data_IF_743068985659
#
_entry.id   IF_743068985659
#
_cell.length_a   1.000
_cell.length_b   1.000
_cell.length_c   1.000
_cell.angle_alpha   90.00
_cell.angle_beta   90.00
_cell.angle_gamma   90.00
#
_symmetry.space_group_name_H-M   'P 1'
#
loop_
_entity.id
_entity.type
_entity.pdbx_description
1 polymer ?
#
# COMPACT_ATOMS: atom_id res chain seq x y z
N UNK A 1 60.31 -6.17 32.75
CA UNK A 1 60.98 -4.95 33.12
C UNK A 1 61.23 -4.18 32.53
N UNK A 2 60.85 -2.94 31.87
CA UNK A 2 61.51 -1.61 31.76
C UNK A 2 62.15 -1.40 30.19
N UNK A 3 62.42 -0.71 29.14
CA UNK A 3 60.86 0.24 29.14
C UNK A 3 61.07 0.81 27.52
N UNK A 4 59.94 1.58 27.11
CA UNK A 4 60.61 2.57 25.88
C UNK A 4 61.90 3.01 24.65
N UNK A 5 61.03 2.69 23.57
CA UNK A 5 61.68 3.53 22.63
C UNK A 5 60.77 4.32 21.69
N UNK A 6 60.96 5.82 21.73
CA UNK A 6 60.50 6.81 21.25
C UNK A 6 60.69 7.30 19.58
N UNK A 7 59.91 7.71 18.88
CA UNK A 7 60.07 8.01 17.80
C UNK A 7 59.31 8.96 16.60
N UNK A 8 59.69 10.42 17.42
CA UNK A 8 58.83 11.55 16.57
C UNK A 8 59.12 11.94 14.83
N UNK A 9 58.01 12.34 14.62
CA UNK A 9 58.44 13.15 13.68
C UNK A 9 57.41 12.91 11.95
N UNK A 10 56.56 14.11 11.73
CA UNK A 10 56.88 15.11 10.40
C UNK A 10 55.38 14.68 9.05
N UNK A 11 55.08 15.89 9.42
CA UNK A 11 54.08 16.36 9.37
C UNK A 11 54.68 17.02 7.82
N UNK A 12 53.21 16.04 6.93
CA UNK A 12 53.41 16.01 5.21
C UNK A 12 52.33 17.22 4.75
N UNK A 13 52.66 18.23 4.60
CA UNK A 13 52.23 19.53 3.84
C UNK A 13 51.80 18.82 2.58
N UNK A 14 50.55 18.84 1.82
CA UNK A 14 50.55 18.10 0.41
C UNK A 14 49.52 20.16 -0.35
N UNK A 15 50.37 20.06 -1.28
CA UNK A 15 50.10 21.61 -1.79
C UNK A 15 48.78 21.34 -3.04
N UNK A 16 48.60 22.60 -3.45
CA UNK A 16 46.69 22.45 -4.01
C UNK A 16 46.99 22.02 -5.66
N UNK A 17 46.54 21.10 -6.28
CA UNK A 17 46.78 21.02 -7.72
C UNK A 17 46.33 22.61 -8.69
N UNK A 18 46.66 22.76 -10.02
CA UNK A 18 46.32 23.90 -10.64
C UNK A 18 44.61 24.11 -11.59
N UNK A 19 43.78 24.66 -11.44
CA UNK A 19 42.91 25.16 -12.24
C UNK A 19 43.67 25.49 -13.52
N UNK A 20 42.92 24.38 -14.71
CA UNK A 20 42.53 24.26 -15.89
C UNK A 20 41.51 25.00 -16.03
N UNK A 21 41.80 26.30 -17.08
CA UNK A 21 40.84 26.96 -17.84
C UNK A 21 41.10 26.58 -19.37
N UNK A 22 39.92 26.37 -19.99
CA UNK A 22 39.96 25.29 -21.50
C UNK A 22 38.22 25.14 -22.20
N UNK A 23 38.29 26.62 -23.01
CA UNK A 23 37.94 27.17 -23.58
C UNK A 23 37.76 26.28 -25.08
N UNK A 24 36.51 25.82 -25.29
CA UNK A 24 36.02 25.18 -26.79
C UNK A 24 34.68 25.41 -26.93
N UNK A 25 34.85 26.55 -28.02
CA UNK A 25 33.84 26.71 -28.63
C UNK A 25 33.66 26.00 -29.94
N UNK A 26 32.78 25.42 -30.30
CA UNK A 26 32.57 24.53 -31.69
C UNK A 26 30.92 25.07 -32.30
N UNK A 27 30.72 25.37 -33.73
CA UNK A 27 30.20 26.14 -34.39
C UNK A 27 28.61 26.10 -34.89
N UNK A 28 28.21 27.25 -35.40
CA UNK A 28 27.06 27.75 -35.68
C UNK A 28 26.90 26.67 -36.95
N UNK A 29 25.80 26.36 -37.00
CA UNK A 29 25.04 25.79 -38.37
C UNK A 29 23.53 26.17 -38.55
N UNK A 30 23.15 27.07 -39.60
CA UNK A 30 22.16 27.57 -39.82
C UNK A 30 20.46 27.14 -40.10
N UNK A 31 19.84 27.81 -40.04
CA UNK A 31 18.42 27.99 -40.47
C UNK A 31 17.45 26.80 -40.90
N UNK A 32 16.92 26.45 -39.84
CA UNK A 32 15.29 26.28 -40.30
C UNK A 32 14.32 27.60 -39.83
N UNK A 33 14.11 28.44 -40.12
CA UNK A 33 12.31 29.13 -40.29
C UNK A 33 11.39 27.94 -39.90
N UNK A 34 10.49 27.91 -38.55
CA UNK A 34 9.72 27.46 -38.29
C UNK A 34 8.74 28.39 -38.07
N UNK A 35 7.64 28.95 -38.03
CA UNK A 35 6.77 29.56 -38.28
C UNK A 35 5.62 28.46 -37.61
N UNK A 36 5.51 28.36 -36.30
CA UNK A 36 4.59 28.04 -35.60
C UNK A 36 3.58 28.67 -34.79
N UNK A 37 2.56 28.64 -35.39
CA UNK A 37 1.61 29.53 -35.29
C UNK A 37 0.82 29.52 -33.87
N UNK A 38 1.17 30.82 -32.80
CA UNK A 38 0.98 30.93 -31.80
C UNK A 38 -0.73 30.27 -31.90
N UNK A 39 -1.20 28.82 -31.06
CA UNK A 39 -2.33 28.26 -30.74
C UNK A 39 -2.86 29.40 -29.54
N UNK A 40 -3.76 30.12 -30.43
CA UNK A 40 -4.82 30.26 -29.13
C UNK A 40 -5.73 29.78 -28.52
N UNK A 41 -5.48 28.35 -28.45
CA UNK A 41 -5.97 27.51 -27.89
C UNK A 41 -5.45 26.99 -27.04
N UNK A 42 -4.25 27.40 -26.20
CA UNK A 42 -2.55 27.07 -25.53
C UNK A 42 -2.82 27.83 -24.23
N UNK A 43 -3.93 29.27 -24.74
CA UNK A 43 -4.08 30.50 -23.55
C UNK A 43 -5.24 30.28 -22.67
N UNK A 44 -6.03 28.87 -23.21
CA UNK A 44 -7.13 28.64 -22.11
C UNK A 44 -6.81 27.33 -20.86
N UNK A 45 -5.54 27.28 -21.07
CA UNK A 45 -5.04 26.23 -20.26
C UNK A 45 -4.25 26.57 -18.82
N UNK A 46 -4.04 28.01 -18.81
CA UNK A 46 -3.51 28.43 -17.60
C UNK A 46 -4.55 28.72 -16.49
N UNK A 47 -4.74 27.50 -15.32
CA UNK A 47 -5.75 27.70 -14.62
C UNK A 47 -5.62 29.27 -14.19
N UNK A 48 -7.25 29.84 -14.40
CA UNK A 48 -7.34 31.16 -14.06
C UNK A 48 -6.60 31.60 -12.26
N UNK A 49 -5.77 32.43 -12.48
CA UNK A 49 -5.41 33.17 -11.08
C UNK A 49 -6.48 33.44 -10.31
N UNK A 50 -7.24 34.01 -11.02
CA UNK A 50 -8.99 34.96 -10.43
C UNK A 50 -9.84 33.52 -10.29
N UNK A 51 -9.60 31.90 -10.46
CA UNK A 51 -10.65 30.74 -9.85
C UNK A 51 -9.83 30.46 -8.17
N UNK A 52 -8.09 30.64 -7.99
CA UNK A 52 -7.66 30.44 -6.66
C UNK A 52 -8.07 31.63 -5.68
N UNK A 53 -7.92 32.86 -6.41
CA UNK A 53 -8.11 34.18 -5.66
C UNK A 53 -9.76 34.09 -5.11
N UNK A 54 -10.71 33.89 -5.93
CA UNK A 54 -12.17 34.07 -5.74
C UNK A 54 -12.04 32.34 -4.44
N UNK A 55 -11.91 31.48 -4.38
CA UNK A 55 -11.73 30.46 -3.41
C UNK A 55 -10.97 30.99 -2.32
N UNK A 56 -10.12 31.98 -1.99
CA UNK A 56 -9.64 32.50 -1.07
C UNK A 56 -10.68 33.60 0.00
N UNK A 57 -11.50 34.32 -0.80
CA UNK A 57 -12.45 35.13 -0.78
C UNK A 57 -13.97 34.65 0.27
N UNK A 58 -14.19 33.47 -0.70
CA UNK A 58 -15.35 32.93 0.06
C UNK A 58 -15.76 32.18 1.49
N UNK A 59 -16.72 32.23 2.16
CA UNK A 59 -16.79 31.54 2.93
C UNK A 59 -16.66 29.73 2.81
N UNK A 60 -16.72 29.69 1.55
CA UNK A 60 -16.62 28.04 1.17
C UNK A 60 -15.38 27.46 0.92
N UNK A 61 -14.83 28.67 0.80
CA UNK A 61 -12.72 28.42 0.83
C UNK A 61 -12.33 27.68 1.96
N UNK A 62 -12.65 28.59 2.98
CA UNK A 62 -12.17 28.80 4.63
C UNK A 62 -12.86 27.43 4.84
N UNK A 63 -13.68 26.97 4.44
CA UNK A 63 -14.95 25.85 5.07
C UNK A 63 -13.81 24.55 4.27
N UNK A 64 -13.18 24.99 2.90
CA UNK A 64 -12.86 23.82 2.54
C UNK A 64 -11.17 23.80 2.98
N UNK A 65 -10.59 25.11 3.43
CA UNK A 65 -9.17 24.59 3.66
C UNK A 65 -9.11 23.84 5.06
N UNK A 66 -10.07 24.40 5.92
CA UNK A 66 -10.72 23.72 7.06
C UNK A 66 -10.46 22.21 7.19
N UNK A 67 -11.33 21.72 6.37
CA UNK A 67 -11.45 20.22 6.21
C UNK A 67 -10.52 19.87 5.07
N UNK A 68 -9.79 20.08 3.94
CA UNK A 68 -9.03 19.73 3.33
C UNK A 68 -7.24 19.55 3.70
N UNK A 69 -6.76 20.78 4.62
CA UNK A 69 -5.87 20.61 5.22
C UNK A 69 -5.37 21.24 6.43
N UNK A 70 -5.33 19.42 7.37
CA UNK A 70 -5.23 19.83 8.37
C UNK A 70 -4.45 20.83 8.99
N UNK A 71 -3.38 21.25 8.74
CA UNK A 71 -2.34 22.37 8.63
C UNK A 71 -2.81 23.51 8.89
N UNK A 72 -4.14 24.17 8.49
CA UNK A 72 -4.71 25.37 8.28
C UNK A 72 -4.79 26.14 9.05
N UNK A 73 -5.23 25.59 10.04
CA UNK A 73 -5.55 25.93 11.75
C UNK A 73 -5.40 25.09 12.94
N UNK A 74 -5.24 25.31 13.99
CA UNK A 74 -5.29 24.26 15.26
C UNK A 74 -6.63 23.93 15.37
N UNK A 75 -7.55 24.61 15.23
CA UNK A 75 -8.86 23.64 14.58
C UNK A 75 -8.77 23.02 13.88
N UNK A 76 -8.29 22.71 12.53
CA UNK A 76 -8.62 22.18 11.64
C UNK A 76 -7.31 20.83 11.98
N UNK A 77 -6.29 21.19 12.92
CA UNK A 77 -5.37 20.07 13.25
C UNK A 77 -6.31 19.30 14.61
N UNK A 78 -6.85 19.90 15.43
CA UNK A 78 -7.86 19.14 16.48
C UNK A 78 -8.98 18.54 15.94
N UNK A 79 -9.40 18.84 14.48
CA UNK A 79 -10.81 18.55 14.18
C UNK A 79 -10.43 17.14 12.93
N UNK A 80 -8.94 17.21 12.44
CA UNK A 80 -8.30 15.80 11.58
C UNK A 80 -8.13 14.70 12.71
N UNK A 81 -7.28 15.06 13.70
CA UNK A 81 -7.08 14.08 15.20
C UNK A 81 -8.56 13.60 15.31
N UNK A 82 -9.67 14.19 15.83
CA UNK A 82 -10.98 14.00 16.43
C UNK A 82 -10.98 12.62 15.24
N UNK A 83 -11.25 13.14 13.66
CA UNK A 83 -11.61 11.98 13.15
C UNK A 83 -10.79 11.10 12.46
N UNK A 84 -9.44 10.79 12.57
CA UNK A 84 -8.64 10.17 12.58
C UNK A 84 -9.55 8.89 13.67
N UNK A 85 -9.51 9.68 15.04
CA UNK A 85 -9.76 8.95 16.27
C UNK A 85 -11.06 7.78 16.03
N UNK A 86 -12.19 8.81 15.39
CA UNK A 86 -13.71 8.41 14.88
C UNK A 86 -13.18 7.17 14.08
N UNK A 87 -12.49 7.24 12.90
CA UNK A 87 -12.06 6.19 11.52
C UNK A 87 -11.29 4.74 12.30
N UNK A 88 -10.46 5.22 13.11
CA UNK A 88 -9.65 3.81 14.12
C UNK A 88 -10.66 3.30 14.91
N UNK A 89 -11.71 4.43 15.54
CA UNK A 89 -12.99 3.37 16.55
C UNK A 89 -13.55 2.92 15.42
N UNK A 90 -13.75 3.30 14.69
CA UNK A 90 -14.66 2.69 13.65
C UNK A 90 -14.41 1.19 13.38
N UNK A 91 -13.28 1.15 12.99
CA UNK A 91 -12.45 -0.11 12.88
C UNK A 91 -12.18 -1.32 13.48
N UNK A 92 -11.79 -0.24 14.64
CA UNK A 92 -12.18 -1.06 16.23
C UNK A 92 -13.44 -2.18 16.28
N UNK A 93 -14.42 -1.12 16.11
CA UNK A 93 -15.71 -1.58 16.27
C UNK A 93 -15.60 -2.82 15.01
N UNK A 94 -15.73 -2.67 14.24
CA UNK A 94 -15.84 -3.71 12.93
C UNK A 94 -14.52 -5.08 13.10
N UNK A 95 -13.62 -4.90 14.01
CA UNK A 95 -12.68 -6.03 14.06
C UNK A 95 -13.60 -6.71 15.36
N UNK A 96 -14.46 -5.98 16.26
CA UNK A 96 -14.62 -6.56 17.63
C UNK A 96 -16.23 -7.27 17.04
N UNK A 97 -16.82 -7.06 15.76
CA UNK A 97 -17.75 -7.43 15.71
C UNK A 97 -17.56 -8.66 15.17
N UNK A 98 -16.53 -9.13 14.42
CA UNK A 98 -16.10 -10.41 13.95
C UNK A 98 -15.85 -11.50 14.89
N UNK A 99 -15.73 -11.16 16.37
CA UNK A 99 -15.28 -11.90 17.31
C UNK A 99 -16.80 -13.06 17.52
N UNK A 100 -16.48 -14.54 17.58
CA UNK A 100 -17.74 -15.39 17.92
C UNK A 100 -18.91 -15.09 18.86
N UNK A 101 -18.24 -14.73 20.38
CA UNK A 101 -19.19 -13.76 21.17
C UNK A 101 -20.19 -13.01 20.62
N UNK A 102 -19.70 -12.10 20.04
CA UNK A 102 -20.76 -11.08 19.06
C UNK A 102 -21.68 -11.39 18.13
N UNK A 103 -21.29 -12.67 17.72
CA UNK A 103 -22.14 -13.12 16.49
C UNK A 103 -23.24 -14.12 16.38
N UNK A 104 -22.99 -14.80 18.13
CA UNK A 104 -24.06 -15.23 18.40
C UNK A 104 -25.02 -14.00 19.11
N UNK A 105 -24.68 -13.40 19.53
CA UNK A 105 -25.57 -11.92 20.46
C UNK A 105 -26.28 -11.56 19.41
N UNK A 106 -25.57 -11.27 18.03
CA UNK A 106 -26.64 -10.17 16.80
C UNK A 106 -27.67 -11.45 16.25
N UNK A 107 -27.53 -12.35 16.14
CA UNK A 107 -28.74 -13.16 15.72
C UNK A 107 -30.06 -13.09 15.96
N UNK A 108 -30.31 -12.43 17.13
CA UNK A 108 -31.42 -11.72 17.42
C UNK A 108 -32.05 -10.56 17.10
N UNK A 109 -33.28 -10.70 16.19
CA UNK A 109 -33.71 -9.55 15.21
C UNK A 109 -34.43 -8.05 15.68
N UNK A 110 -33.33 -7.82 16.64
CA UNK A 110 -33.14 -6.49 17.19
C UNK A 110 -31.74 -5.63 16.21
N UNK A 111 -32.12 -4.59 16.27
CA UNK A 111 -30.69 -3.87 15.76
C UNK A 111 -30.20 -3.69 16.79
N UNK A 112 -28.71 -4.52 16.83
CA UNK A 112 -28.07 -4.79 17.60
C UNK A 112 -27.33 -2.97 17.94
N UNK A 113 -26.48 -3.09 19.01
CA UNK A 113 -25.59 -1.94 19.25
C UNK A 113 -24.95 -1.58 18.19
N UNK A 114 -24.25 -2.35 17.62
CA UNK A 114 -23.34 -2.23 16.32
C UNK A 114 -23.74 -1.30 15.08
N UNK A 115 -24.67 -1.97 14.59
CA UNK A 115 -25.24 -1.36 13.37
C UNK A 115 -25.74 0.45 13.84
N UNK A 116 -25.81 0.54 15.16
CA UNK A 116 -26.24 2.18 15.89
C UNK A 116 -24.81 2.85 16.18
N UNK A 117 -23.72 2.41 16.03
CA UNK A 117 -22.64 2.70 16.35
C UNK A 117 -22.37 2.66 14.85
N UNK A 118 -22.04 1.96 13.75
CA UNK A 118 -22.00 2.08 12.27
C UNK A 118 -22.98 3.24 11.95
N UNK A 119 -24.51 3.39 11.97
CA UNK A 119 -24.46 4.23 10.88
C UNK A 119 -24.41 5.61 11.66
N UNK A 120 -24.17 5.89 13.18
CA UNK A 120 -23.37 7.06 13.49
C UNK A 120 -22.06 7.29 12.87
N UNK A 121 -21.06 6.37 12.99
CA UNK A 121 -20.09 6.71 12.63
C UNK A 121 -19.95 7.18 10.61
N UNK A 122 -21.26 6.32 9.90
CA UNK A 122 -21.17 6.48 8.63
C UNK A 122 -21.76 7.88 8.16
N UNK A 123 -22.54 7.89 9.03
CA UNK A 123 -23.23 9.63 8.76
C UNK A 123 -22.26 10.91 9.22
N UNK A 124 -21.53 10.85 10.13
CA UNK A 124 -20.07 11.63 10.11
C UNK A 124 -19.48 11.52 8.89
N UNK A 125 -18.77 10.96 8.13
CA UNK A 125 -17.88 10.42 7.32
C UNK A 125 -19.27 10.74 6.40
N UNK A 126 -20.20 10.72 5.99
CA UNK A 126 -20.99 11.29 4.89
C UNK A 126 -21.08 12.24 4.88
N UNK A 127 -21.34 13.13 6.25
CA UNK A 127 -21.44 14.98 6.23
C UNK A 127 -20.17 15.50 5.74
N UNK A 128 -19.43 14.95 6.59
CA UNK A 128 -17.70 15.49 5.71
C UNK A 128 -17.45 15.64 4.41
N UNK A 129 -17.54 14.18 3.49
CA UNK A 129 -17.36 13.82 2.47
C UNK A 129 -18.78 15.11 1.76
N UNK A 130 -19.70 15.00 2.29
CA UNK A 130 -20.63 15.61 1.52
C UNK A 130 -20.19 17.43 1.60
N UNK A 131 -19.50 18.04 2.40
CA UNK A 131 -19.49 18.78 2.66
C UNK A 131 -18.64 19.22 1.33
N UNK A 132 -17.34 18.72 1.53
CA UNK A 132 -15.82 18.59 1.40
C UNK A 132 -16.42 19.07 -0.31
N UNK A 133 -17.21 18.46 -0.80
CA UNK A 133 -18.23 17.94 -2.42
C UNK A 133 -18.87 19.26 -2.70
N UNK A 134 -19.19 20.14 -1.27
CA UNK A 134 -20.35 21.04 -1.61
C UNK A 134 -19.24 22.51 -2.33
N UNK A 135 -17.87 22.48 -1.02
CA UNK A 135 -17.07 23.37 -0.45
C UNK A 135 -15.81 23.34 -1.55
N UNK A 136 -15.52 22.14 -2.39
CA UNK A 136 -14.46 22.56 -3.27
C UNK A 136 -14.73 23.06 -4.65
N UNK A 137 -13.24 23.90 -5.02
CA UNK A 137 -13.41 24.73 -5.91
C UNK A 137 -13.76 23.67 -7.36
N UNK A 138 -13.21 22.39 -7.56
CA UNK A 138 -14.15 21.91 -9.13
C UNK A 138 -14.43 20.38 -8.48
N UNK A 139 -15.34 20.08 -8.43
CA UNK A 139 -16.40 18.72 -8.24
C UNK A 139 -15.62 18.04 -9.53
N UNK A 140 -15.27 17.96 -10.89
CA UNK A 140 -14.55 16.88 -11.21
C UNK A 140 -13.13 16.62 -10.84
N UNK A 141 -12.40 18.17 -10.62
CA UNK A 141 -10.95 16.78 -10.32
C UNK A 141 -11.16 16.29 -8.89
N UNK A 142 -12.18 17.18 -7.91
CA UNK A 142 -12.69 16.39 -6.75
C UNK A 142 -12.91 14.99 -6.68
N UNK A 143 -13.56 14.18 -7.47
CA UNK A 143 -14.28 12.85 -8.06
C UNK A 143 -13.13 12.09 -8.63
N UNK A 144 -12.23 13.27 -9.17
CA UNK A 144 -11.01 11.85 -9.95
C UNK A 144 -10.17 11.82 -8.54
N UNK A 145 -9.88 12.92 -7.78
CA UNK A 145 -8.42 12.48 -6.67
C UNK A 145 -8.67 11.17 -6.13
N UNK A 146 -7.59 10.47 -5.89
CA UNK A 146 -7.47 9.41 -5.04
C UNK A 146 -8.05 9.52 -3.82
N UNK A 147 -7.92 10.29 -2.86
CA UNK A 147 -8.30 10.16 -1.55
C UNK A 147 -9.87 10.48 -1.06
N UNK A 148 -10.06 11.61 -2.52
CA UNK A 148 -11.30 11.83 -2.56
C UNK A 148 -12.63 9.99 -3.06
N UNK A 149 -12.01 9.44 -3.42
CA UNK A 149 -12.43 8.22 -3.93
C UNK A 149 -12.44 7.56 -2.86
N UNK A 150 -11.21 7.17 -2.13
CA UNK A 150 -11.25 6.45 -0.80
C UNK A 150 -11.82 6.69 0.07
N UNK A 151 -12.28 7.93 0.33
CA UNK A 151 -13.36 8.50 1.38
C UNK A 151 -14.75 7.80 0.69
N UNK A 152 -15.27 7.96 -0.44
CA UNK A 152 -16.39 7.67 -1.15
C UNK A 152 -16.19 6.10 -1.33
N UNK A 153 -15.17 5.23 -0.89
CA UNK A 153 -15.05 3.99 -0.91
C UNK A 153 -15.73 3.35 1.03
N UNK A 154 -15.26 4.29 1.78
CA UNK A 154 -15.84 3.89 2.88
C UNK A 154 -17.04 4.23 3.70
N UNK A 155 -17.86 5.25 2.45
CA UNK A 155 -19.08 5.24 2.79
C UNK A 155 -20.07 4.11 2.13
N UNK A 156 -19.74 3.94 0.73
CA UNK A 156 -20.94 3.38 0.00
C UNK A 156 -21.49 2.03 0.43
N UNK A 157 -20.46 1.03 1.19
CA UNK A 157 -20.97 -0.14 2.01
C UNK A 157 -22.16 -0.38 2.56
N UNK A 158 -22.20 0.70 3.63
CA UNK A 158 -23.47 0.73 4.55
C UNK A 158 -24.70 1.42 3.16
N UNK A 159 -24.79 2.44 2.64
CA UNK A 159 -25.45 2.23 1.70
C UNK A 159 -25.91 1.12 0.69
N UNK A 160 -25.36 0.53 0.30
CA UNK A 160 -25.02 -0.67 -0.62
C UNK A 160 -25.66 -2.09 0.14
N UNK A 161 -25.53 -2.12 1.45
CA UNK A 161 -26.29 -3.09 2.25
C UNK A 161 -27.95 -2.85 2.48
N UNK A 162 -28.54 -1.10 2.80
CA UNK A 162 -29.49 -1.03 2.95
C UNK A 162 -30.21 -0.77 2.08
N UNK A 163 -29.74 -0.48 0.26
CA UNK A 163 -30.34 -0.74 -0.72
C UNK A 163 -30.82 -1.81 -1.37
N UNK A 164 -29.64 -2.68 -1.12
CA UNK A 164 -30.01 -4.26 -0.79
C UNK A 164 -30.85 -4.99 -0.47
N UNK A 165 -31.11 -4.36 0.85
CA UNK A 165 -32.10 -4.97 2.22
C UNK A 165 -33.62 -4.20 1.58
N UNK A 166 -33.76 -3.52 0.98
CA UNK A 166 -35.07 -3.06 0.41
C UNK A 166 -35.46 -3.79 -1.19
N UNK A 167 -34.29 -3.96 -1.95
CA UNK A 167 -34.39 -4.14 -3.68
C UNK A 167 -34.80 -5.68 -3.74
N UNK A 168 -33.55 -6.40 -2.98
CA UNK A 168 -33.35 -8.31 -3.05
C UNK A 168 -34.66 -8.82 -2.48
N UNK A 169 -34.51 -10.19 -2.89
CA UNK A 169 -35.63 -11.13 -2.23
C UNK A 169 -34.72 -11.65 -1.20
N UNK A 170 -35.48 -12.06 0.16
CA UNK A 170 -34.69 -12.90 0.36
C UNK A 170 -33.78 -14.19 0.48
N UNK A 171 -32.78 -14.28 -0.57
CA UNK A 171 -32.07 -15.50 -0.71
C UNK A 171 -30.34 -14.98 -1.04
N UNK A 172 -30.22 -14.43 -0.96
CA UNK A 172 -28.55 -13.80 -1.80
C UNK A 172 -27.33 -13.54 -0.69
N UNK A 173 -27.71 -13.95 0.58
CA UNK A 173 -26.86 -13.71 1.92
C UNK A 173 -25.53 -13.52 1.83
N UNK A 174 -24.65 -14.12 0.36
CA UNK A 174 -23.46 -14.35 0.27
C UNK A 174 -23.46 -12.83 -0.44
N UNK A 175 -23.84 -12.22 -0.97
CA UNK A 175 -23.38 -10.66 -1.59
C UNK A 175 -23.30 -9.88 -0.55
N UNK A 176 -24.24 -9.80 0.70
CA UNK A 176 -23.98 -9.31 1.87
C UNK A 176 -22.48 -9.21 2.31
N UNK A 177 -22.30 -10.59 2.18
CA UNK A 177 -20.79 -10.85 3.13
C UNK A 177 -19.61 -9.98 2.26
N UNK A 178 -19.72 -10.08 1.24
CA UNK A 178 -18.88 -9.15 0.39
C UNK A 178 -18.63 -7.73 0.79
N UNK A 179 -19.71 -7.03 0.50
CA UNK A 179 -20.10 -5.74 1.12
C UNK A 179 -19.45 -5.48 2.48
N UNK A 180 -19.60 -6.39 3.38
CA UNK A 180 -18.68 -6.00 4.75
C UNK A 180 -17.29 -6.00 4.46
N UNK A 181 -17.01 -7.02 3.78
CA UNK A 181 -15.45 -6.64 3.99
C UNK A 181 -15.13 -5.32 3.06
N UNK A 182 -15.37 -4.77 2.26
CA UNK A 182 -15.58 -3.39 1.84
C UNK A 182 -15.13 -2.48 2.75
N UNK A 183 -15.58 -2.59 3.58
CA UNK A 183 -16.36 -1.46 5.29
C UNK A 183 -14.40 -1.55 5.52
N UNK A 184 -13.79 -2.22 5.59
CA UNK A 184 -12.46 -2.58 5.77
C UNK A 184 -11.79 -1.22 5.01
N UNK A 185 -11.91 -0.93 4.30
CA UNK A 185 -11.52 0.24 3.29
C UNK A 185 -11.17 1.52 3.67
N UNK A 186 -12.47 1.85 4.72
CA UNK A 186 -12.21 3.02 5.55
C UNK A 186 -10.99 3.51 6.11
N UNK A 187 -10.81 2.37 6.70
CA UNK A 187 -9.09 2.57 7.27
C UNK A 187 -8.22 3.60 6.37
N UNK A 188 -8.52 3.29 4.76
CA UNK A 188 -7.22 3.95 4.02
C UNK A 188 -8.39 5.73 4.20
N UNK A 189 -9.01 5.74 4.65
CA UNK A 189 -10.10 7.47 4.57
C UNK A 189 -8.78 8.02 5.77
N UNK A 190 -7.53 7.21 6.98
CA UNK A 190 -6.85 7.63 7.50
C UNK A 190 -5.38 8.47 6.67
N UNK A 191 -5.83 7.53 5.78
CA UNK A 191 -4.42 8.69 4.93
C UNK A 191 -4.41 9.66 4.17
N UNK A 192 -5.20 10.38 4.19
CA UNK A 192 -5.02 12.09 4.27
C UNK A 192 -5.00 12.90 5.32
N UNK A 193 -4.79 12.16 6.20
CA UNK A 193 -4.68 12.36 7.95
C UNK A 193 -2.94 12.64 8.39
N UNK A 194 -2.61 11.70 7.27
CA UNK A 194 -0.88 11.27 7.91
C UNK A 194 0.04 11.74 6.53
N UNK A 195 0.33 12.95 7.26
CA UNK A 195 1.54 13.54 6.37
C UNK A 195 2.83 12.79 5.45
N UNK A 196 3.01 11.27 6.97
CA UNK A 196 3.65 10.59 6.54
C UNK A 196 4.10 9.75 5.69
N UNK A 197 2.74 9.48 4.59
CA UNK A 197 2.01 8.59 3.25
C UNK A 197 2.42 9.55 2.12
N UNK A 198 2.52 10.67 2.08
CA UNK A 198 3.01 11.11 0.96
C UNK A 198 4.57 10.79 1.40
N UNK A 199 5.29 11.14 2.14
CA UNK A 199 6.51 10.78 2.20
C UNK A 199 7.01 9.41 1.50
N UNK A 200 6.16 8.65 2.18
CA UNK A 200 6.38 7.07 1.94
C UNK A 200 5.80 7.01 0.74
N UNK A 201 4.96 7.57 -0.28
CA UNK A 201 3.99 7.36 -1.57
C UNK A 201 5.79 7.32 -2.66
N UNK A 202 6.21 8.62 -2.48
CA UNK A 202 7.53 9.33 -2.80
C UNK A 202 8.91 8.32 -2.86
N UNK A 203 9.17 7.84 -1.42
CA UNK A 203 10.14 7.41 -1.14
C UNK A 203 10.03 5.61 -2.01
N UNK A 204 9.07 5.31 -1.85
CA UNK A 204 8.58 4.33 -2.60
C UNK A 204 8.82 4.01 -4.29
N UNK A 205 8.31 5.86 -4.91
CA UNK A 205 8.29 5.43 -6.07
C UNK A 205 9.74 6.01 -6.86
N UNK A 206 10.25 6.62 -6.12
CA UNK A 206 12.25 6.74 -5.83
C UNK A 206 12.80 5.76 -6.11
N UNK A 207 11.88 4.46 -5.22
CA UNK A 207 12.68 3.40 -5.01
C UNK A 207 12.12 2.08 -5.83
N UNK A 208 10.96 2.22 -6.98
CA UNK A 208 10.64 1.56 -8.06
C UNK A 208 11.37 1.08 -8.92
N UNK A 209 12.26 1.39 -9.16
CA UNK A 209 13.39 0.48 -10.12
C UNK A 209 13.69 -0.77 -9.44
N UNK A 210 14.87 -0.09 -8.06
CA UNK A 210 15.43 -1.35 -7.18
C UNK A 210 14.14 -2.78 -6.41
N UNK A 211 13.42 -1.88 -6.10
CA UNK A 211 11.97 -2.91 -5.86
C UNK A 211 11.48 -3.74 -6.77
N UNK A 212 11.36 -3.47 -8.15
CA UNK A 212 10.71 -3.70 -9.51
C UNK A 212 12.19 -5.24 -9.69
N UNK A 213 13.20 -4.70 -9.70
CA UNK A 213 14.22 -5.53 -9.44
C UNK A 213 14.36 -6.47 -8.63
N UNK A 214 13.97 -6.23 -7.64
CA UNK A 214 13.99 -7.31 -6.11
C UNK A 214 13.04 -8.56 -6.56
N UNK A 215 11.69 -8.13 -6.84
CA UNK A 215 10.32 -8.74 -6.63
C UNK A 215 11.16 -10.07 -7.99
N UNK A 216 11.31 -9.35 -9.07
CA UNK A 216 11.69 -10.28 -10.63
C UNK A 216 12.66 -11.13 -9.69
N UNK A 217 13.74 -10.68 -9.35
CA UNK A 217 14.68 -12.13 -8.70
C UNK A 217 14.49 -12.76 -7.91
N UNK A 218 13.09 -12.20 -6.48
CA UNK A 218 12.24 -13.05 -6.03
C UNK A 218 11.29 -14.08 -6.81
N UNK A 219 10.93 -13.92 -7.73
CA UNK A 219 9.90 -14.34 -8.42
C UNK A 219 10.76 -15.99 -9.49
N UNK A 220 12.21 -15.31 -10.15
CA UNK A 220 12.87 -16.32 -10.96
C UNK A 220 13.52 -17.00 -9.81
N UNK A 221 13.72 -16.73 -9.02
CA UNK A 221 14.18 -17.76 -7.21
C UNK A 221 13.15 -18.60 -7.14
N UNK A 222 11.87 -18.06 -6.88
CA UNK A 222 11.00 -18.90 -6.42
C UNK A 222 10.40 -20.44 -7.23
N UNK A 223 10.90 -20.00 -8.24
CA UNK A 223 10.43 -20.60 -9.46
C UNK A 223 11.58 -21.74 -9.09
N UNK A 224 12.73 -21.27 -9.52
CA UNK A 224 13.70 -22.16 -9.84
C UNK A 224 14.14 -23.12 -8.38
N UNK A 225 13.85 -22.80 -7.19
CA UNK A 225 13.95 -23.14 -6.06
C UNK A 225 13.15 -24.44 -5.28
N UNK A 226 11.60 -23.68 -6.09
CA UNK A 226 10.47 -24.56 -5.52
C UNK A 226 10.64 -25.51 -6.38
N UNK A 227 10.99 -25.69 -8.03
CA UNK A 227 11.30 -26.96 -9.15
C UNK A 227 12.57 -27.61 -8.55
N UNK A 228 13.14 -27.38 -8.18
CA UNK A 228 14.31 -28.25 -7.09
C UNK A 228 14.05 -28.56 -6.30
N UNK A 229 13.41 -28.05 -5.23
CA UNK A 229 12.69 -28.42 -4.21
C UNK A 229 11.66 -30.02 -4.37
N UNK A 230 10.84 -29.50 -5.19
CA UNK A 230 9.82 -30.31 -5.70
C UNK A 230 10.29 -31.70 -5.82
N UNK A 231 11.38 -31.70 -7.19
CA UNK A 231 12.08 -32.89 -7.53
C UNK A 231 13.23 -33.51 -6.41
N UNK A 232 13.47 -32.96 -5.61
CA UNK A 232 14.17 -33.53 -4.18
C UNK A 232 13.59 -34.29 -3.22
N UNK A 233 11.90 -33.71 -2.92
CA UNK A 233 10.84 -33.84 -2.09
C UNK A 233 9.79 -34.63 -1.94
N UNK A 234 9.49 -34.79 -3.71
CA UNK A 234 7.95 -34.86 -3.76
C UNK A 234 8.12 -36.55 -3.42
N UNK A 235 8.74 -36.91 -3.37
CA UNK A 235 8.75 -39.28 -3.28
C UNK A 235 8.12 -39.59 -4.22
N UNK A 236 7.75 -40.40 -4.07
CA UNK A 236 6.50 -41.46 -4.97
C UNK A 236 5.10 -41.18 -5.28
N UNK A 237 5.07 -41.20 -6.61
CA UNK A 237 3.66 -41.15 -7.26
C UNK A 237 2.19 -42.01 -6.91
N UNK A 238 1.77 -42.35 -5.73
CA UNK A 238 0.64 -43.08 -5.40
C UNK A 238 -0.69 -43.15 -6.64
N UNK A 239 -0.86 -44.05 -7.07
CA UNK A 239 -2.15 -44.05 -8.61
C UNK A 239 -3.40 -44.04 -7.33
N UNK A 240 -3.93 -44.89 -5.79
CA UNK A 240 -4.73 -44.75 -5.51
C UNK A 240 -5.42 -43.73 -4.90
N UNK A 241 -4.33 -42.88 -4.79
CA UNK A 241 -4.88 -41.58 -3.69
C UNK A 241 -4.64 -40.68 -4.65
N UNK A 242 -3.95 -40.37 -5.79
CA UNK A 242 -3.45 -39.07 -6.90
C UNK A 242 -2.55 -38.05 -6.23
N UNK A 243 -1.92 -38.57 -5.30
CA UNK A 243 -0.52 -38.01 -4.37
C UNK A 243 0.49 -38.14 -4.21
N UNK A 244 1.60 -37.48 -4.18
CA UNK A 244 2.95 -37.97 -4.18
C UNK A 244 3.07 -38.29 -2.55
N UNK A 245 3.94 -39.63 -2.27
CA UNK A 245 4.19 -39.91 -0.58
C UNK A 245 5.63 -39.80 -0.50
N UNK A 246 5.90 -39.42 0.57
CA UNK A 246 7.19 -39.51 0.98
C UNK A 246 7.51 -40.93 1.25
N UNK A 247 9.19 -41.05 1.82
CA UNK A 247 9.46 -42.77 2.09
C UNK A 247 9.44 -43.07 3.01
N UNK A 248 8.48 -42.59 3.86
CA UNK A 248 7.38 -42.87 5.91
C UNK A 248 6.19 -43.30 5.25
N UNK A 249 5.85 -42.89 4.00
CA UNK A 249 4.06 -43.17 3.71
C UNK A 249 3.16 -42.05 3.91
N UNK A 250 3.77 -40.94 4.55
CA UNK A 250 3.10 -39.47 4.89
C UNK A 250 3.07 -38.81 3.23
N UNK A 251 1.73 -38.03 3.32
CA UNK A 251 1.72 -37.40 2.03
C UNK A 251 2.66 -36.30 1.53
N UNK A 252 3.32 -36.23 0.73
CA UNK A 252 4.77 -35.39 0.80
C UNK A 252 3.65 -33.95 0.62
N UNK A 253 4.45 -32.46 1.42
CA UNK A 253 3.60 -31.46 0.99
C UNK A 253 3.81 -30.64 -0.17
N UNK A 254 5.14 -31.56 -0.65
CA UNK A 254 5.47 -31.39 -1.93
C UNK A 254 4.66 -32.05 -3.17
N UNK A 255 3.73 -31.52 -3.46
CA UNK A 255 2.77 -32.21 -4.09
C UNK A 255 2.45 -31.06 -5.76
N UNK A 256 2.86 -30.20 -5.82
CA UNK A 256 3.73 -29.59 -7.36
C UNK A 256 4.27 -28.41 -6.94
N UNK A 257 4.87 -27.84 -8.14
CA UNK A 257 6.08 -26.57 -8.37
C UNK A 257 4.97 -24.97 -7.75
N UNK A 258 3.78 -25.33 -7.82
CA UNK A 258 3.44 -23.93 -7.31
C UNK A 258 3.14 -24.42 -6.19
N UNK A 259 2.28 -25.66 -5.77
CA UNK A 259 2.14 -25.33 -4.35
C UNK A 259 3.98 -25.58 -3.28
N UNK A 260 5.01 -25.48 -3.98
CA UNK A 260 6.06 -25.67 -3.59
C UNK A 260 6.67 -24.03 -3.46
N UNK A 261 5.66 -22.84 -3.83
CA UNK A 261 6.06 -21.24 -3.73
C UNK A 261 5.79 -21.03 -2.70
N UNK A 262 4.95 -21.91 -1.84
CA UNK A 262 4.51 -20.93 -0.52
C UNK A 262 5.87 -21.67 0.58
N UNK A 263 6.34 -22.47 0.68
CA UNK A 263 7.35 -23.15 1.15
C UNK A 263 8.55 -21.89 0.83
N UNK A 264 8.97 -21.59 -0.80
CA UNK A 264 10.05 -21.37 -1.38
C UNK A 264 10.25 -19.76 -0.99
N UNK A 265 8.31 -19.02 -0.83
CA UNK A 265 8.66 -17.47 -0.39
C UNK A 265 8.35 -17.19 1.21
N UNK A 266 7.94 -18.29 2.00
CA UNK A 266 8.33 -18.04 3.65
C UNK A 266 9.77 -18.23 3.49
N UNK A 267 10.31 -19.22 3.01
CA UNK A 267 11.55 -19.64 3.56
C UNK A 267 12.93 -18.18 2.97
N UNK A 268 12.65 -17.80 1.48
CA UNK A 268 13.34 -16.64 1.27
C UNK A 268 13.26 -15.20 1.86
N UNK A 269 11.59 -15.15 2.27
CA UNK A 269 11.77 -13.94 3.35
C UNK A 269 11.93 -14.05 4.55
N UNK A 270 12.28 -15.13 5.10
CA UNK A 270 12.76 -15.75 6.22
C UNK A 270 11.61 -15.81 7.25
N UNK A 271 10.21 -15.77 6.92
CA UNK A 271 9.59 -16.07 7.94
C UNK A 271 9.38 -17.39 8.56
N UNK A 272 9.59 -18.53 7.76
CA UNK A 272 10.05 -20.06 8.35
C UNK A 272 8.74 -20.50 9.51
N UNK A 273 7.60 -20.65 8.85
CA UNK A 273 6.19 -21.32 9.69
C UNK A 273 6.50 -22.57 10.25
N UNK A 274 7.50 -23.56 9.77
CA UNK A 274 8.02 -24.28 9.91
C UNK A 274 6.64 -25.75 9.83
N UNK A 275 5.55 -25.30 8.61
CA UNK A 275 4.42 -26.33 8.55
C UNK A 275 5.20 -27.20 7.44
N UNK A 276 5.72 -26.53 6.18
CA UNK A 276 6.13 -27.42 5.36
C UNK A 276 7.42 -27.09 5.42
N UNK A 277 8.32 -28.24 5.28
CA UNK A 277 9.96 -28.76 5.66
C UNK A 277 10.17 -29.45 4.72
N UNK A 278 11.51 -29.22 4.47
CA UNK A 278 12.09 -30.93 3.59
C UNK A 278 12.75 -31.74 4.63
N UNK A 279 13.09 -33.25 4.25
CA UNK A 279 13.35 -34.13 5.28
C UNK A 279 14.67 -34.70 4.65
N UNK A 280 14.63 -34.76 3.56
CA UNK A 280 15.78 -35.75 2.45
C UNK A 280 17.13 -34.49 2.56
N UNK A 281 18.16 -35.45 2.71
CA UNK A 281 19.85 -35.02 2.88
C UNK A 281 19.86 -33.14 1.44
N UNK A 282 19.72 -34.19 0.35
CA UNK A 282 19.72 -32.57 -0.77
C UNK A 282 18.84 -31.77 -0.57
N UNK A 283 17.51 -31.77 0.15
CA UNK A 283 16.57 -30.97 0.19
C UNK A 283 16.78 -30.03 1.26
N UNK A 284 17.55 -30.74 2.57
CA UNK A 284 18.04 -29.76 3.42
C UNK A 284 18.80 -28.82 2.51
N UNK A 285 19.59 -29.40 2.26
CA UNK A 285 20.92 -28.30 1.34
C UNK A 285 20.37 -27.36 0.68
N UNK A 286 19.91 -27.63 -0.28
CA UNK A 286 19.04 -27.05 -1.51
C UNK A 286 18.19 -25.88 -0.32
N UNK A 287 17.61 -26.33 0.71
CA UNK A 287 16.77 -24.92 1.83
C UNK A 287 18.01 -23.88 1.93
N UNK A 288 19.19 -24.45 2.64
CA UNK A 288 20.28 -24.00 2.85
C UNK A 288 20.20 -22.75 2.54
N UNK A 289 20.80 -23.27 0.91
CA UNK A 289 20.79 -22.62 -0.64
C UNK A 289 19.87 -21.33 -0.61
N UNK A 290 18.43 -22.02 -0.49
CA UNK A 290 17.28 -21.06 -0.44
C UNK A 290 17.81 -19.78 0.31
N UNK A 291 17.84 -20.11 1.45
CA UNK A 291 17.41 -18.93 2.91
C UNK A 291 19.00 -18.74 2.30
N UNK A 292 19.99 -18.68 2.32
CA UNK A 292 20.94 -17.65 1.96
C UNK A 292 20.83 -16.89 0.91
N UNK A 293 19.94 -17.47 -0.10
CA UNK A 293 19.31 -16.53 -1.51
C UNK A 293 18.58 -15.40 -1.21
N UNK A 294 17.61 -15.84 -0.55
CA UNK A 294 16.71 -14.73 0.34
C UNK A 294 17.50 -13.69 1.20
N UNK A 295 18.28 -13.83 1.90
CA UNK A 295 19.13 -12.77 2.45
C UNK A 295 19.69 -12.06 2.08
N UNK A 296 20.32 -12.64 1.14
CA UNK A 296 20.81 -12.27 -0.31
C UNK A 296 20.22 -10.61 -0.98
N UNK A 297 18.92 -11.80 -1.60
CA UNK A 297 17.94 -10.55 -2.28
C UNK A 297 17.13 -9.30 -1.55
#
# INVERSE_FOLDING_TARGET
MVSSTSGSLSSARIAPAPRQSGSLEAPLENGAFVREDTDASALSKVPSIEDDELAKISCAGHIWRFLDDPSSSKAAQCYSVALMGLITFSVVVFCVESLPRFYEESQGDEETIWDRIEFCCVVIFTSEYVLRLFTCPSKSAFLRDFLNFVDLIAIVPFYLERAASYLLLPGDAAVFRVVRLVRVFRVFKISRYLSWIRIFVVAMQNSTQPLTMLLFVMMVGCVFFSSGMFFLERGDFDLDRGVYLRSDGSESPFQSIPATFWWCLVTMTTVGYGDVYPITPGGKLLATVTSLAGILV
#
